data_IF_200709584569
#
_entry.id   IF_200709584569
#
_cell.length_a   1.000
_cell.length_b   1.000
_cell.length_c   1.000
_cell.angle_alpha   90.00
_cell.angle_beta   90.00
_cell.angle_gamma   90.00
#
_symmetry.space_group_name_H-M   'P 1'
#
loop_
_entity.id
_entity.type
_entity.pdbx_description
1 polymer ?
#
# COMPACT_ATOMS: atom_id res chain seq x y z
N UNK A 1 -7.12 -6.29 -35.92
CA UNK A 1 -7.67 -6.74 -34.44
C UNK A 1 -6.41 -5.99 -33.93
N UNK A 2 -6.61 -4.52 -33.42
CA UNK A 2 -5.32 -4.32 -32.62
C UNK A 2 -5.20 -4.77 -31.25
N UNK A 3 -4.33 -6.00 -30.69
CA UNK A 3 -4.67 -6.41 -29.14
C UNK A 3 -4.15 -4.60 -28.49
N UNK A 4 -5.35 -4.96 -27.53
CA UNK A 4 -4.48 -3.40 -26.41
C UNK A 4 -3.60 -3.61 -25.86
N UNK A 5 -2.96 -2.26 -25.86
CA UNK A 5 -1.33 -2.67 -25.47
C UNK A 5 -1.29 -1.53 -24.06
N UNK A 6 -1.13 -2.82 -23.40
CA UNK A 6 -1.37 -2.65 -22.03
C UNK A 6 0.27 -1.95 -21.67
N UNK A 7 0.27 -0.49 -21.26
CA UNK A 7 1.11 0.67 -20.88
C UNK A 7 2.11 0.32 -19.70
N UNK A 8 1.72 -0.23 -18.62
CA UNK A 8 2.09 -1.09 -17.62
C UNK A 8 1.60 -1.78 -16.89
N UNK A 9 1.84 -2.30 -15.94
CA UNK A 9 1.80 -3.45 -14.99
C UNK A 9 -0.20 -3.05 -14.06
N UNK A 10 -0.42 -3.88 -13.95
CA UNK A 10 -1.41 -3.58 -12.72
C UNK A 10 -1.72 -3.55 -11.39
N UNK A 11 -0.20 -3.48 -11.23
CA UNK A 11 0.34 -3.67 -9.94
C UNK A 11 0.20 -4.93 -9.22
N UNK A 12 0.66 -5.15 -7.93
CA UNK A 12 0.75 -6.24 -6.74
C UNK A 12 -0.40 -6.67 -6.35
N UNK A 13 -0.87 -8.31 -6.20
CA UNK A 13 -1.84 -9.05 -6.09
C UNK A 13 -1.10 -9.30 -4.37
N UNK A 14 -2.28 -9.12 -3.49
CA UNK A 14 -1.68 -9.89 -1.98
C UNK A 14 -2.52 -11.06 -2.34
N UNK A 15 -1.70 -12.08 -1.63
CA UNK A 15 -1.80 -13.50 -2.13
C UNK A 15 -1.95 -14.18 -0.55
N UNK A 16 -1.18 -13.84 0.22
CA UNK A 16 -1.14 -14.23 1.87
C UNK A 16 -1.15 -13.31 2.87
N UNK A 17 -1.64 -13.54 4.09
CA UNK A 17 -1.69 -12.89 5.07
C UNK A 17 -0.41 -12.74 5.58
N UNK A 18 0.14 -11.89 6.26
CA UNK A 18 1.13 -11.79 7.31
C UNK A 18 1.45 -13.34 8.61
N UNK A 19 0.04 -13.69 8.71
CA UNK A 19 0.30 -14.82 9.61
C UNK A 19 0.32 -16.07 8.64
N UNK A 20 0.33 -16.05 7.39
CA UNK A 20 0.55 -16.87 6.34
C UNK A 20 -0.60 -17.50 6.11
N UNK A 21 -1.56 -17.46 6.60
CA UNK A 21 -3.04 -17.82 5.55
C UNK A 21 -3.52 -17.21 4.27
N UNK A 22 -4.12 -17.94 3.41
CA UNK A 22 -4.27 -17.18 2.20
C UNK A 22 -5.15 -15.64 2.31
N UNK A 23 -5.14 -14.80 1.77
CA UNK A 23 -5.67 -13.45 1.74
C UNK A 23 -6.78 -13.94 0.75
N UNK A 24 -8.35 -13.86 1.82
CA UNK A 24 -9.56 -13.38 1.65
C UNK A 24 -9.89 -12.01 1.78
N UNK A 25 -9.01 -11.36 1.83
CA UNK A 25 -9.58 -10.07 1.70
C UNK A 25 -9.21 -9.28 3.22
N UNK A 26 -8.49 -9.64 4.10
CA UNK A 26 -8.40 -8.54 5.40
C UNK A 26 -7.76 -7.85 5.22
N UNK A 27 -8.19 -6.85 5.75
CA UNK A 27 -7.12 -5.71 5.83
C UNK A 27 -6.48 -5.22 7.12
N UNK A 28 -5.71 -4.21 7.17
CA UNK A 28 -5.12 -3.65 8.18
C UNK A 28 -5.01 -1.86 7.85
N UNK A 29 -6.04 -1.32 8.59
CA UNK A 29 -6.35 0.04 9.12
C UNK A 29 -4.96 0.82 9.56
N UNK A 30 -4.44 2.02 9.09
CA UNK A 30 -2.63 2.52 9.48
C UNK A 30 -3.30 3.73 8.56
N UNK A 31 -3.10 4.72 9.32
CA UNK A 31 -3.28 6.36 8.84
C UNK A 31 -2.20 6.65 8.14
N UNK A 32 -2.94 7.46 6.88
CA UNK A 32 -1.71 8.13 6.15
C UNK A 32 -1.35 9.58 6.85
N UNK A 33 0.23 9.99 6.90
CA UNK A 33 0.13 10.98 7.53
C UNK A 33 -0.73 12.52 7.09
N UNK A 34 -1.48 13.24 7.02
CA UNK A 34 -2.23 15.00 6.45
C UNK A 34 -1.21 15.50 5.18
N UNK A 35 -0.16 15.45 5.88
CA UNK A 35 0.77 16.10 4.94
C UNK A 35 1.16 15.26 3.20
N UNK A 36 1.22 13.93 3.42
CA UNK A 36 1.55 13.27 2.28
C UNK A 36 1.20 13.62 0.92
N UNK A 37 1.62 13.98 0.30
CA UNK A 37 1.37 14.40 -1.42
C UNK A 37 1.72 13.51 -2.23
N UNK A 38 1.72 12.48 -2.00
CA UNK A 38 2.33 11.08 -3.05
C UNK A 38 0.93 10.22 -3.28
N UNK A 39 0.86 9.68 -4.53
CA UNK A 39 -0.60 9.68 -5.04
C UNK A 39 -0.10 7.85 -4.46
N UNK A 40 -0.65 7.00 -3.52
CA UNK A 40 -0.65 5.99 -3.41
C UNK A 40 -1.91 4.81 -4.38
N UNK A 41 -1.81 3.92 -4.96
CA UNK A 41 -3.00 3.53 -5.76
C UNK A 41 -3.05 1.93 -4.89
N UNK A 42 -3.29 1.11 -5.59
CA UNK A 42 -4.08 0.11 -5.71
C UNK A 42 -2.86 -1.16 -6.21
N UNK A 43 -2.51 -1.99 -5.39
CA UNK A 43 -1.15 -2.48 -5.99
C UNK A 43 0.15 -2.11 -5.93
N UNK A 44 0.45 -0.70 -5.08
CA UNK A 44 1.55 -0.38 -4.76
C UNK A 44 1.78 -0.87 -3.23
N UNK A 45 3.58 -1.25 -3.61
CA UNK A 45 4.03 -1.27 -2.21
C UNK A 45 4.01 -0.14 -0.86
N UNK A 46 3.89 -0.57 -0.04
CA UNK A 46 3.85 0.55 0.83
C UNK A 46 4.29 -0.01 2.02
N UNK A 47 5.05 0.79 2.81
CA UNK A 47 6.13 1.16 4.23
C UNK A 47 5.50 1.81 5.27
N UNK A 48 5.83 1.51 6.46
CA UNK A 48 5.54 2.26 7.88
C UNK A 48 6.87 3.02 7.86
N UNK A 49 6.23 4.35 7.72
CA UNK A 49 7.58 5.52 7.96
C UNK A 49 7.50 5.44 9.78
N UNK A 50 8.62 6.12 10.22
CA UNK A 50 9.20 6.18 11.65
C UNK A 50 7.96 7.18 12.31
N UNK A 51 7.16 7.67 11.69
CA UNK A 51 6.08 8.32 12.77
C UNK A 51 4.92 7.25 12.53
N UNK A 52 5.02 5.99 12.31
CA UNK A 52 4.07 5.24 12.16
C UNK A 52 2.77 5.53 10.99
N UNK A 53 3.32 6.18 10.13
CA UNK A 53 2.41 6.23 9.27
C UNK A 53 2.54 5.73 7.74
N UNK A 54 1.70 5.36 7.36
CA UNK A 54 1.58 4.70 5.88
C UNK A 54 2.40 5.94 4.84
N UNK A 55 3.45 5.20 4.22
CA UNK A 55 3.75 6.25 3.07
C UNK A 55 4.08 5.15 1.64
N UNK A 56 4.07 5.51 0.41
CA UNK A 56 4.00 4.82 -1.07
C UNK A 56 6.04 4.34 -0.65
N UNK A 57 6.01 2.75 -0.68
CA UNK A 57 7.58 2.57 -0.93
C UNK A 57 8.18 3.16 -1.80
N UNK A 58 9.43 2.79 -2.09
CA UNK A 58 10.60 3.23 -2.90
C UNK A 58 11.38 2.35 -3.37
N UNK A 59 10.93 0.72 -2.35
CA UNK A 59 11.53 -0.19 -3.47
C UNK A 59 11.62 -0.44 -4.32
N UNK A 60 12.35 -1.14 -5.54
CA UNK A 60 12.63 -1.40 -6.81
C UNK A 60 12.96 -2.67 -6.65
N UNK A 61 14.42 -2.92 -6.63
CA UNK A 61 15.10 -4.08 -6.91
C UNK A 61 15.90 -4.20 -5.43
N UNK A 62 16.02 -3.29 -4.21
CA UNK A 62 16.70 -3.93 -3.56
C UNK A 62 16.33 -3.70 -1.99
N UNK A 63 16.43 -3.98 -1.00
CA UNK A 63 15.43 -3.87 0.29
C UNK A 63 16.65 -3.52 1.47
N UNK A 64 18.03 -3.00 0.93
CA UNK A 64 19.20 -2.62 2.19
C UNK A 64 19.02 -1.63 2.77
N UNK A 65 17.97 -0.12 1.73
CA UNK A 65 17.97 1.13 2.56
C UNK A 65 16.70 0.88 3.58
N UNK A 66 16.73 1.90 4.81
CA UNK A 66 15.52 1.65 5.79
C UNK A 66 14.42 2.55 4.91
N UNK A 67 14.14 2.69 3.92
CA UNK A 67 12.79 2.59 2.94
C UNK A 67 12.45 1.36 2.81
N UNK A 68 13.04 0.53 2.58
CA UNK A 68 12.72 -0.69 2.08
C UNK A 68 12.41 -2.08 3.14
N UNK A 69 13.56 -1.72 3.95
CA UNK A 69 13.17 -2.47 5.68
C UNK A 69 11.89 -2.33 5.91
N UNK A 70 11.19 -1.26 6.19
CA UNK A 70 10.07 -0.77 6.61
C UNK A 70 8.65 -1.34 5.60
N UNK A 71 8.94 -2.12 4.33
CA UNK A 71 7.72 -2.58 3.69
C UNK A 71 6.75 -3.08 4.70
N UNK A 72 5.81 -3.01 4.25
CA UNK A 72 5.00 -3.53 5.36
C UNK A 72 3.62 -4.50 3.98
N UNK A 73 3.19 -4.17 3.26
CA UNK A 73 2.77 -4.70 2.15
C UNK A 73 2.07 -4.48 0.91
N UNK A 74 1.05 -4.74 0.19
CA UNK A 74 0.30 -4.23 -0.92
C UNK A 74 -0.71 -3.53 -0.26
N UNK A 75 -0.84 -2.02 -0.73
CA UNK A 75 -2.17 -1.13 -0.19
C UNK A 75 -2.99 -1.89 -1.34
N UNK A 76 -4.00 -1.48 -0.99
CA UNK A 76 -5.35 -1.90 -1.27
C UNK A 76 -6.63 -1.25 -1.22
N UNK A 77 -6.50 -0.15 -0.90
CA UNK A 77 -7.94 1.10 -0.67
C UNK A 77 -7.26 2.09 0.52
N UNK A 78 -8.10 2.88 1.01
CA UNK A 78 -8.52 3.63 2.02
C UNK A 78 -9.84 3.87 2.45
N UNK A 79 -9.87 4.08 4.10
CA UNK A 79 -10.98 4.64 4.67
C UNK A 79 -10.83 5.69 4.56
N UNK A 80 -12.11 7.07 4.58
CA UNK A 80 -11.86 8.41 5.22
C UNK A 80 -13.05 8.28 6.55
N UNK A 81 -12.34 9.15 7.37
CA UNK A 81 -12.77 9.61 8.47
C UNK A 81 -13.07 11.42 8.40
N UNK A 82 -14.70 11.26 8.77
CA UNK A 82 -15.02 12.89 9.17
C UNK A 82 -13.63 13.91 10.27
N UNK A 83 -14.34 14.71 10.22
CA UNK A 83 -13.39 15.64 11.46
C UNK A 83 -14.11 14.72 12.57
N UNK A 84 -15.20 14.42 12.95
CA UNK A 84 -15.55 13.72 14.10
C UNK A 84 -15.01 12.29 14.50
N UNK A 85 -13.68 11.55 13.72
CA UNK A 85 -13.16 10.43 13.34
C UNK A 85 -14.63 9.50 13.48
N UNK A 86 -15.31 9.64 12.44
CA UNK A 86 -16.33 8.94 12.01
C UNK A 86 -15.91 7.96 10.73
N UNK A 87 -16.41 6.88 10.54
CA UNK A 87 -16.27 6.53 9.19
C UNK A 87 -16.78 7.14 8.53
N UNK A 88 -16.55 7.09 7.17
CA UNK A 88 -17.80 7.68 5.81
C UNK A 88 -17.39 7.22 4.59
#
# INVERSE_FOLDING_TARGET
>A
MAYPTVSAPYGLQPINRVDGLPYAGAIRQIPIASTYNTAIYNGDIVRIAAGGTIEKSTVTTDSTTAAANNTYGVFVGVAYTNSQSQPV
#
